data_IF_776510487854
#
_entry.id   IF_776510487854
#
_cell.length_a   1.000
_cell.length_b   1.000
_cell.length_c   1.000
_cell.angle_alpha   90.00
_cell.angle_beta   90.00
_cell.angle_gamma   90.00
#
_symmetry.space_group_name_H-M   'P 1'
#
loop_
_entity.id
_entity.type
_entity.pdbx_description
1 polymer ?
#
# COMPACT_ATOMS: atom_id res chain seq x y z
N UNK A 1 -7.91 7.71 10.58
CA UNK A 1 -6.50 7.10 10.10
C UNK A 1 -6.37 7.33 8.79
N UNK A 2 -4.93 8.24 8.18
CA UNK A 2 -5.07 8.27 6.80
C UNK A 2 -3.55 6.93 6.19
N UNK A 3 -4.18 6.42 5.24
CA UNK A 3 -3.27 5.27 4.93
C UNK A 3 -2.91 5.55 3.96
N UNK A 4 -1.63 4.70 3.05
CA UNK A 4 -0.96 4.98 1.36
C UNK A 4 -0.67 3.76 1.60
N UNK A 5 -0.22 2.66 -0.10
CA UNK A 5 0.26 1.94 -0.16
C UNK A 5 0.96 2.25 -1.49
N UNK A 6 2.04 2.52 -1.73
CA UNK A 6 3.00 2.99 -2.31
C UNK A 6 3.95 2.04 -3.08
N UNK A 7 4.06 2.08 -4.31
CA UNK A 7 4.90 0.97 -4.70
C UNK A 7 6.33 1.64 -5.65
N UNK A 8 7.38 1.19 -5.00
CA UNK A 8 8.89 1.59 -5.83
C UNK A 8 9.65 0.84 -7.17
N UNK A 9 10.06 1.20 -7.72
CA UNK A 9 10.92 0.35 -8.56
C UNK A 9 10.09 -0.42 -9.63
N UNK A 10 10.61 -0.69 -10.16
CA UNK A 10 9.98 -1.83 -11.68
C UNK A 10 9.18 -0.97 -12.75
N UNK A 11 8.51 -1.33 -13.63
CA UNK A 11 8.05 -0.89 -14.60
C UNK A 11 6.49 -0.45 -14.46
N UNK A 12 6.08 0.03 -13.70
CA UNK A 12 4.93 0.30 -12.86
C UNK A 12 3.84 1.60 -14.25
N UNK A 13 3.03 0.85 -14.37
CA UNK A 13 2.21 1.45 -15.92
C UNK A 13 0.72 1.98 -15.24
N UNK A 14 0.24 1.60 -13.98
CA UNK A 14 -0.78 1.50 -13.15
C UNK A 14 -0.82 1.24 -11.80
N UNK A 15 -1.26 2.12 -10.99
CA UNK A 15 -1.51 1.58 -9.56
C UNK A 15 -0.36 1.73 -8.77
N UNK A 16 0.76 2.73 -9.17
CA UNK A 16 1.48 3.11 -8.66
C UNK A 16 1.39 3.56 -7.01
N UNK A 17 0.48 4.04 -6.64
CA UNK A 17 0.04 4.71 -5.61
C UNK A 17 -1.79 4.74 -5.25
N UNK A 18 -2.05 4.33 -3.82
CA UNK A 18 -3.02 3.92 -3.20
C UNK A 18 -3.16 4.58 -1.84
N UNK A 19 -4.18 5.92 -2.08
CA UNK A 19 -4.81 6.71 -0.56
C UNK A 19 -5.99 6.27 0.20
N UNK A 20 -6.09 6.30 1.42
CA UNK A 20 -7.46 6.30 1.70
C UNK A 20 -7.32 6.80 3.71
N UNK A 21 -8.87 7.09 3.91
CA UNK A 21 -9.25 7.09 5.14
C UNK A 21 -10.26 6.44 5.82
N UNK A 22 -9.77 5.73 6.72
CA UNK A 22 -10.52 5.39 7.75
C UNK A 22 -10.74 5.88 8.62
N UNK A 23 -12.39 6.40 9.39
CA UNK A 23 -12.65 7.05 10.17
C UNK A 23 -12.18 6.51 11.70
N UNK A 24 -12.11 5.39 11.54
CA UNK A 24 -11.86 5.00 13.11
C UNK A 24 -11.51 3.19 13.05
N UNK A 25 -10.33 2.77 14.06
CA UNK A 25 -10.20 1.70 14.45
C UNK A 25 -10.35 1.41 15.49
N UNK A 26 -11.32 0.51 15.93
CA UNK A 26 -11.59 0.54 17.64
C UNK A 26 -10.57 -0.24 18.02
N UNK A 27 -10.44 0.34 19.54
CA UNK A 27 -9.20 -0.47 20.70
C UNK A 27 -8.97 -1.60 20.18
N UNK A 28 -7.91 -2.52 19.19
CA UNK A 28 -7.56 -3.89 19.60
C UNK A 28 -8.36 -4.19 18.36
N UNK A 29 -8.82 -3.47 17.32
CA UNK A 29 -9.73 -3.66 16.49
C UNK A 29 -8.79 -3.83 14.76
N UNK A 30 -9.24 -4.68 14.09
CA UNK A 30 -8.30 -4.58 12.76
C UNK A 30 -9.55 -4.18 11.58
N UNK A 31 -8.77 -3.49 10.42
CA UNK A 31 -9.25 -3.44 9.61
C UNK A 31 -8.95 -3.68 8.05
N UNK A 32 -9.05 -4.36 7.34
CA UNK A 32 -8.56 -4.30 5.63
C UNK A 32 -8.35 -3.59 5.02
N UNK A 33 -7.31 -2.95 4.71
CA UNK A 33 -7.14 -1.90 3.46
C UNK A 33 -6.73 -3.01 2.10
N UNK A 34 -6.88 -1.95 0.86
CA UNK A 34 -6.54 -3.28 -0.62
C UNK A 34 -6.06 -1.74 -1.38
N UNK A 35 -5.19 -1.95 -2.63
CA UNK A 35 -4.53 -1.42 -3.40
C UNK A 35 -6.12 -1.76 -4.65
N UNK A 36 -5.97 -0.31 -5.75
CA UNK A 36 -6.63 -0.61 -6.82
C UNK A 36 -5.72 -1.85 -7.98
N UNK A 37 -6.62 -1.66 -9.16
CA UNK A 37 -5.75 -2.57 -10.27
C UNK A 37 -3.92 -1.75 -9.88
N UNK A 38 -3.01 -2.63 -9.90
CA UNK A 38 -1.92 -2.56 -10.52
C UNK A 38 -1.84 -3.27 -12.06
N UNK A 39 -0.72 -2.53 -12.89
CA UNK A 39 -0.54 -2.95 -13.97
C UNK A 39 0.82 -2.61 -14.02
N UNK A 40 2.13 -3.61 -14.38
CA UNK A 40 3.54 -3.46 -14.39
C UNK A 40 4.54 -4.60 -14.53
N UNK A 41 5.43 -4.63 -14.81
CA UNK A 41 6.57 -5.41 -14.66
C UNK A 41 7.77 -5.07 -13.76
N UNK A 42 8.56 -5.84 -12.81
CA UNK A 42 10.38 -6.12 -12.09
C UNK A 42 9.69 -6.27 -10.58
N UNK A 43 10.94 -5.90 -10.56
CA UNK A 43 11.08 -6.33 -8.84
C UNK A 43 10.38 -4.42 -8.15
N UNK A 44 9.70 -4.77 -7.17
CA UNK A 44 9.21 -2.97 -6.83
C UNK A 44 9.31 -3.60 -5.13
N UNK A 45 9.49 -2.50 -4.24
CA UNK A 45 8.77 -2.56 -2.57
C UNK A 45 7.93 -1.61 -2.68
N UNK A 46 7.06 -2.49 -1.62
CA UNK A 46 5.38 -1.99 -1.49
C UNK A 46 5.89 -1.49 0.00
N UNK A 47 5.25 -0.20 -0.04
CA UNK A 47 5.99 0.39 1.27
C UNK A 47 4.07 1.12 1.62
N UNK A 48 3.89 0.56 2.76
CA UNK A 48 2.17 0.81 3.46
C UNK A 48 2.26 2.03 4.63
N UNK A 49 2.04 2.73 4.75
CA UNK A 49 2.14 3.53 5.46
C UNK A 49 0.65 3.57 6.54
N UNK A 50 0.33 3.98 8.09
CA UNK A 50 -1.02 4.34 8.76
C UNK A 50 -0.57 5.77 8.97
N UNK A 51 -1.26 6.77 9.41
CA UNK A 51 -1.21 8.11 10.26
C UNK A 51 -2.71 8.70 10.97
N UNK A 52 -2.26 8.76 11.86
CA UNK A 52 -3.25 9.56 13.13
C UNK A 52 -2.71 10.92 13.40
N UNK A 53 -3.37 11.55 14.01
CA UNK A 53 -3.18 13.00 14.44
C UNK A 53 -1.83 12.70 15.57
N UNK A 54 -1.45 11.30 16.25
CA UNK A 54 -0.38 11.52 17.47
C UNK A 54 0.42 10.38 16.91
N UNK A 55 0.25 9.90 15.86
CA UNK A 55 1.33 8.25 15.75
C UNK A 55 1.05 8.27 14.07
N UNK A 56 2.33 7.58 13.42
CA UNK A 56 2.44 7.11 12.19
C UNK A 56 2.94 5.55 12.28
N UNK A 57 2.83 4.94 11.42
CA UNK A 57 3.90 3.54 11.20
C UNK A 57 4.18 3.52 10.02
N UNK A 58 4.82 2.71 9.49
CA UNK A 58 4.87 2.38 7.90
C UNK A 58 5.31 0.95 8.06
N UNK A 59 5.73 0.24 7.02
CA UNK A 59 6.10 -1.42 6.66
C UNK A 59 6.55 -1.50 5.22
N UNK A 60 7.33 -2.13 4.91
CA UNK A 60 8.04 -2.15 3.59
C UNK A 60 8.07 -3.54 3.48
N UNK A 61 8.01 -4.13 2.09
CA UNK A 61 8.07 -5.48 1.56
C UNK A 61 8.53 -5.46 0.40
N UNK A 62 9.39 -6.15 0.32
CA UNK A 62 9.81 -6.25 -1.55
C UNK A 62 8.92 -7.39 -2.14
N UNK A 63 8.95 -7.47 -3.59
CA UNK A 63 7.89 -7.91 -4.40
C UNK A 63 8.10 -8.02 -5.63
N UNK A 64 7.79 -8.74 -6.43
CA UNK A 64 7.79 -8.32 -7.84
C UNK A 64 6.59 -8.29 -8.77
N UNK A 65 6.43 -7.50 -9.68
CA UNK A 65 5.01 -7.34 -10.60
C UNK A 65 5.18 -7.96 -11.49
N UNK A 66 4.64 -8.84 -12.31
CA UNK A 66 4.08 -9.50 -13.45
C UNK A 66 2.76 -9.05 -14.16
N UNK A 67 2.83 -8.10 -15.04
CA UNK A 67 1.32 -7.55 -15.89
C UNK A 67 0.50 -7.52 -14.30
N UNK A 68 -0.22 -8.20 -13.51
CA UNK A 68 -1.48 -7.36 -12.35
C UNK A 68 -1.12 -9.08 -11.26
N UNK A 69 -0.21 -9.67 -11.80
CA UNK A 69 0.19 -10.44 -10.80
C UNK A 69 1.55 -10.12 -9.68
N UNK A 70 1.13 -10.21 -8.27
CA UNK A 70 2.16 -9.39 -7.61
C UNK A 70 2.40 -10.68 -6.01
N UNK A 71 3.57 -10.87 -6.00
CA UNK A 71 4.51 -12.11 -5.18
C UNK A 71 5.50 -11.43 -4.43
#
# INVERSE_FOLDING_TARGET
>A
VNWSISLDGGFILAGKETLGRIAGVSAGGEVAISSGFIFGFGKTVITVSAETANSSDTVEQDAFVLLFFIK
#
